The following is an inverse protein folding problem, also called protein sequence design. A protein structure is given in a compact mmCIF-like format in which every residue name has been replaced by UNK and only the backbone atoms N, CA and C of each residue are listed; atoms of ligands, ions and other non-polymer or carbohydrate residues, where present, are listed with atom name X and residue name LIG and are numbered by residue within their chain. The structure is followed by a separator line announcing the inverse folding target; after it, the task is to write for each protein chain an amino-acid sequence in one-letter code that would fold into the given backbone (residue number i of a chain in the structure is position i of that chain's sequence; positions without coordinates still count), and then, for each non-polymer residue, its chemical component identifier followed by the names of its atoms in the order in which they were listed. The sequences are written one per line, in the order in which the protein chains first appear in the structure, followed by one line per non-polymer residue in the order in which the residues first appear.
data_IF_714753304546
#
_entry.id   IF_714753304546
#
_cell.length_a   1.000
_cell.length_b   1.000
_cell.length_c   1.000
_cell.angle_alpha   90.00
_cell.angle_beta   90.00
_cell.angle_gamma   90.00
#
_symmetry.space_group_name_H-M   'P 1'
#
loop_
_entity.id
_entity.type
_entity.pdbx_description
1 polymer ?
#
# COMPACT_ATOMS: atom_id res chain seq x y z
N UNK A 1 -13.97 -19.27 60.45
CA UNK A 1 -13.59 -18.42 60.02
C UNK A 1 -14.37 -18.54 58.45
N UNK A 2 -15.68 -17.88 58.78
CA UNK A 2 -17.10 -18.25 57.87
C UNK A 2 -16.48 -17.20 56.28
N UNK A 3 -16.71 -18.11 55.94
CA UNK A 3 -16.59 -17.75 53.91
C UNK A 3 -17.65 -17.13 54.03
N UNK A 4 -17.82 -15.87 53.52
CA UNK A 4 -18.84 -14.92 53.31
C UNK A 4 -18.79 -15.04 51.54
N UNK A 5 -19.56 -16.08 51.36
CA UNK A 5 -20.21 -15.63 49.98
C UNK A 5 -21.06 -15.26 49.49
N UNK A 6 -20.43 -13.65 48.35
CA UNK A 6 -21.08 -12.98 48.23
C UNK A 6 -22.11 -13.35 46.74
N UNK A 7 -23.27 -12.90 47.33
CA UNK A 7 -24.14 -13.20 46.02
C UNK A 7 -23.75 -12.75 45.11
N UNK A 8 -24.38 -13.98 43.37
CA UNK A 8 -24.02 -13.40 42.57
C UNK A 8 -25.04 -12.65 41.91
N UNK A 9 -24.88 -10.84 41.80
CA UNK A 9 -25.93 -9.96 41.91
C UNK A 9 -25.69 -10.30 39.96
N UNK A 10 -26.79 -10.93 39.30
CA UNK A 10 -27.12 -11.04 38.25
C UNK A 10 -27.51 -9.69 37.90
N UNK A 11 -27.09 -8.77 37.85
CA UNK A 11 -27.42 -7.68 36.67
C UNK A 11 -28.59 -7.70 35.68
N UNK A 12 -29.41 -7.27 35.67
CA UNK A 12 -30.49 -7.60 34.86
C UNK A 12 -29.83 -7.00 33.47
N UNK A 13 -30.39 -8.01 32.24
CA UNK A 13 -30.04 -7.47 31.10
C UNK A 13 -31.31 -6.28 30.82
N UNK A 14 -30.44 -4.77 31.00
CA UNK A 14 -31.11 -3.62 30.47
C UNK A 14 -31.04 -3.72 29.15
N UNK A 15 -31.78 -4.17 28.31
CA UNK A 15 -31.76 -4.46 26.92
C UNK A 15 -31.67 -2.64 26.48
N UNK A 16 -30.48 -2.47 26.29
CA UNK A 16 -30.53 -0.80 25.36
C UNK A 16 -31.81 -1.01 24.62
N UNK A 17 -32.36 0.23 24.28
CA UNK A 17 -33.40 0.09 23.14
C UNK A 17 -31.98 0.79 21.82
N UNK A 18 -32.96 0.49 20.71
CA UNK A 18 -31.42 0.57 19.91
C UNK A 18 -31.41 2.25 19.42
N UNK A 19 -32.11 2.90 19.92
CA UNK A 19 -32.19 4.27 19.81
C UNK A 19 -31.30 4.81 21.41
N UNK A 20 -30.93 4.01 22.29
CA UNK A 20 -29.81 4.86 23.44
C UNK A 20 -28.07 4.31 23.00
N UNK A 21 -28.38 3.08 22.02
CA UNK A 21 -27.51 2.49 21.09
C UNK A 21 -26.35 3.62 20.42
N UNK A 22 -27.39 4.07 19.25
CA UNK A 22 -27.54 5.08 18.25
C UNK A 22 -26.86 6.35 19.00
N UNK A 23 -27.57 6.60 20.26
CA UNK A 23 -26.79 8.14 20.70
C UNK A 23 -25.37 8.03 21.27
N UNK A 24 -25.46 6.94 22.02
CA UNK A 24 -24.03 6.54 22.60
C UNK A 24 -22.53 6.26 21.30
N UNK A 25 -22.95 5.49 20.31
CA UNK A 25 -22.61 6.14 19.02
C UNK A 25 -21.96 6.95 18.26
N UNK A 26 -23.07 7.83 18.38
CA UNK A 26 -22.75 9.06 17.91
C UNK A 26 -21.80 9.73 19.30
N UNK A 27 -21.86 9.89 19.97
CA UNK A 27 -21.03 10.31 21.26
C UNK A 27 -19.76 9.75 21.26
N UNK A 28 -19.50 8.86 21.09
CA UNK A 28 -17.94 7.96 20.98
C UNK A 28 -17.57 8.56 19.53
N UNK A 29 -18.15 8.55 18.28
CA UNK A 29 -17.70 9.04 17.59
C UNK A 29 -17.60 10.19 17.44
N UNK A 30 -17.95 11.23 17.77
CA UNK A 30 -17.60 13.17 18.37
C UNK A 30 -16.24 12.88 18.86
N UNK A 31 -16.15 12.02 20.49
CA UNK A 31 -14.93 12.45 21.04
C UNK A 31 -13.89 11.61 20.04
N UNK A 32 -13.86 10.70 19.33
CA UNK A 32 -13.17 9.76 18.79
C UNK A 32 -12.62 11.16 17.16
N UNK A 33 -13.55 11.50 16.72
CA UNK A 33 -13.10 12.83 16.04
C UNK A 33 -12.54 14.07 16.46
N UNK A 34 -13.13 14.80 17.95
CA UNK A 34 -12.68 15.98 18.43
C UNK A 34 -10.93 15.24 18.98
N UNK A 35 -10.74 14.47 19.58
CA UNK A 35 -9.39 14.09 19.94
C UNK A 35 -8.55 13.06 19.40
N UNK A 36 -8.60 12.33 18.75
CA UNK A 36 -7.93 11.24 17.71
C UNK A 36 -7.79 12.40 16.79
N UNK A 37 -8.23 12.54 16.18
CA UNK A 37 -8.02 13.48 14.52
C UNK A 37 -7.41 14.29 14.73
N UNK A 38 -7.41 15.67 15.64
CA UNK A 38 -6.44 16.27 16.45
C UNK A 38 -5.47 16.11 16.27
N UNK A 39 -5.30 15.37 17.47
CA UNK A 39 -3.91 14.57 17.78
C UNK A 39 -3.33 14.02 16.56
N UNK A 40 -3.31 13.49 15.67
CA UNK A 40 -3.50 12.97 14.97
C UNK A 40 -2.53 14.05 13.53
N UNK A 41 -3.40 15.18 13.34
CA UNK A 41 -2.87 16.11 12.84
C UNK A 41 -1.73 17.32 13.64
N UNK A 42 -1.84 17.44 14.66
CA UNK A 42 -0.78 18.08 15.52
C UNK A 42 0.46 17.24 15.30
N UNK A 43 0.37 15.83 15.43
CA UNK A 43 1.49 14.90 15.37
C UNK A 43 2.24 15.08 13.84
N UNK A 44 1.28 14.90 12.74
CA UNK A 44 1.19 15.25 11.48
C UNK A 44 1.85 16.35 11.37
N UNK A 45 1.77 17.63 11.69
CA UNK A 45 2.34 19.03 11.59
C UNK A 45 3.85 18.75 11.87
N UNK A 46 3.69 18.31 13.13
CA UNK A 46 5.01 18.29 14.15
C UNK A 46 6.11 17.60 13.37
N UNK A 47 5.59 16.52 12.69
CA UNK A 47 7.00 15.35 11.79
C UNK A 47 7.46 16.23 10.33
N UNK A 48 5.81 16.64 9.93
CA UNK A 48 6.04 17.46 8.74
C UNK A 48 7.23 18.67 8.77
N UNK A 49 7.04 18.67 9.83
CA UNK A 49 7.96 20.50 10.37
C UNK A 49 9.10 20.12 10.35
N UNK A 50 9.80 18.96 11.65
CA UNK A 50 10.88 18.70 11.95
C UNK A 50 11.64 17.54 11.29
N UNK A 51 10.73 17.26 10.51
CA UNK A 51 12.24 15.93 9.59
C UNK A 51 11.64 16.17 8.10
N UNK A 52 10.84 16.99 7.52
CA UNK A 52 10.63 17.18 6.30
C UNK A 52 10.90 18.46 5.78
N UNK A 53 11.26 19.36 6.55
CA UNK A 53 11.43 20.88 6.67
C UNK A 53 10.03 21.87 5.95
N UNK A 54 8.92 21.22 6.01
CA UNK A 54 7.56 21.57 5.87
C UNK A 54 7.59 20.93 3.97
N UNK A 55 8.05 20.72 3.59
CA UNK A 55 8.09 19.78 2.31
C UNK A 55 6.88 18.58 2.13
N UNK A 56 5.95 19.09 1.65
CA UNK A 56 4.94 18.75 1.84
C UNK A 56 5.26 17.25 0.55
N UNK A 57 5.63 17.90 -0.52
CA UNK A 57 5.77 17.18 -2.09
C UNK A 57 6.89 15.36 -1.21
N UNK A 58 7.67 15.86 -0.77
CA UNK A 58 8.54 14.95 0.13
C UNK A 58 7.85 13.65 1.34
N UNK A 59 7.31 14.89 2.32
CA UNK A 59 6.21 13.81 3.04
C UNK A 59 5.57 12.68 2.36
N UNK A 60 5.08 13.19 1.36
CA UNK A 60 4.12 12.94 0.17
C UNK A 60 4.13 11.66 -1.10
N UNK A 61 5.71 11.67 -1.25
CA UNK A 61 6.19 10.63 -1.96
C UNK A 61 6.23 9.49 -1.85
N UNK A 62 5.91 8.59 -2.37
CA UNK A 62 5.75 6.95 -2.70
C UNK A 62 7.33 6.88 -2.65
N UNK A 63 8.92 7.47 -2.74
CA UNK A 63 10.05 6.87 -2.76
C UNK A 63 10.58 6.35 -1.67
N UNK A 64 10.71 5.07 -1.48
CA UNK A 64 11.55 4.50 -0.15
C UNK A 64 12.08 4.89 0.46
N UNK A 65 12.98 5.94 0.39
CA UNK A 65 14.12 6.70 0.93
C UNK A 65 13.68 7.76 1.08
N UNK A 66 12.64 7.32 2.88
CA UNK A 66 12.81 8.50 3.31
C UNK A 66 14.07 9.28 4.29
N UNK A 67 13.97 10.08 4.47
CA UNK A 67 15.71 10.57 5.55
C UNK A 67 15.66 9.88 6.31
N UNK A 68 16.88 9.70 6.77
CA UNK A 68 17.84 9.31 7.76
C UNK A 68 17.10 9.42 9.03
N UNK A 69 16.77 10.57 9.10
CA UNK A 69 16.48 11.14 10.26
C UNK A 69 14.95 10.31 10.75
N UNK A 70 13.94 10.61 9.87
CA UNK A 70 12.42 9.91 9.97
C UNK A 70 13.03 8.25 9.62
N UNK A 71 13.45 7.76 9.50
CA UNK A 71 13.77 6.50 9.50
C UNK A 71 13.99 6.01 11.22
N UNK A 72 15.33 7.01 11.54
CA UNK A 72 15.21 6.52 13.41
C UNK A 72 14.21 7.27 14.27
N UNK A 73 13.35 8.03 13.69
CA UNK A 73 12.44 8.33 14.59
C UNK A 73 11.05 6.87 14.19
N UNK A 74 10.89 6.42 13.32
CA UNK A 74 10.12 5.16 13.15
C UNK A 74 10.60 3.93 13.76
N UNK A 75 12.04 3.67 14.66
CA UNK A 75 12.32 2.50 14.67
C UNK A 75 12.58 2.88 16.43
N UNK A 76 12.37 4.54 16.93
CA UNK A 76 12.63 4.39 18.17
C UNK A 76 11.53 3.71 19.30
N UNK A 77 11.87 2.93 19.97
CA UNK A 77 11.74 1.86 20.89
C UNK A 77 10.29 2.34 21.81
N UNK A 78 10.29 3.72 21.94
CA UNK A 78 9.26 4.24 22.87
C UNK A 78 7.96 5.00 22.16
N UNK A 79 8.05 5.31 20.81
CA UNK A 79 7.42 5.09 19.88
C UNK A 79 5.91 4.94 19.97
N UNK A 80 4.93 5.47 20.67
CA UNK A 80 3.38 4.60 20.83
C UNK A 80 2.78 4.48 19.40
N UNK A 81 3.73 5.11 18.89
CA UNK A 81 2.28 5.06 17.21
C UNK A 81 3.38 4.26 15.99
N UNK A 82 2.71 3.12 14.96
CA UNK A 82 3.48 2.15 13.97
C UNK A 82 4.28 3.50 12.88
N UNK A 83 5.14 3.04 12.16
CA UNK A 83 5.41 4.21 10.97
C UNK A 83 4.85 4.20 10.19
N UNK A 84 3.87 3.04 9.96
CA UNK A 84 2.33 3.25 9.25
C UNK A 84 1.18 4.66 8.91
N UNK A 85 1.24 4.20 10.79
CA UNK A 85 0.17 5.26 11.33
C UNK A 85 1.13 7.00 11.69
N UNK A 86 2.24 6.97 11.69
CA UNK A 86 2.92 7.96 11.35
C UNK A 86 2.91 8.90 9.92
N UNK A 87 2.94 8.08 9.21
CA UNK A 87 2.90 7.79 8.08
C UNK A 87 1.86 8.80 7.61
N UNK A 88 0.63 8.10 7.84
CA UNK A 88 -0.34 8.11 7.69
C UNK A 88 -1.27 9.66 8.42
N UNK A 89 -0.42 9.75 9.47
CA UNK A 89 -0.90 11.51 9.99
C UNK A 89 -0.27 12.78 9.30
N UNK A 90 0.95 12.34 8.84
CA UNK A 90 1.93 13.30 8.10
C UNK A 90 0.94 13.87 6.82
N UNK A 91 0.80 12.54 5.96
CA UNK A 91 0.01 12.66 4.65
C UNK A 91 -1.44 13.35 4.93
N UNK A 92 -1.79 12.61 5.82
CA UNK A 92 -3.20 13.65 5.86
C UNK A 92 -2.94 15.15 6.35
N UNK A 93 -2.10 15.39 7.15
CA UNK A 93 -2.40 17.11 7.63
C UNK A 93 -1.73 18.05 5.93
N UNK A 94 -0.41 16.93 5.38
CA UNK A 94 -0.37 17.71 4.54
C UNK A 94 -1.23 17.74 3.25
N UNK A 95 -2.15 16.89 3.22
CA UNK A 95 -3.21 16.72 2.35
C UNK A 95 -4.54 18.01 2.22
N UNK A 96 -4.57 17.88 3.72
CA UNK A 96 -5.40 18.83 4.54
C UNK A 96 -5.51 20.24 3.70
N UNK A 97 -3.90 20.80 3.10
CA UNK A 97 -3.75 22.40 2.71
C UNK A 97 -4.28 21.88 1.29
N UNK A 98 -3.84 20.98 0.55
CA UNK A 98 -4.42 20.81 -1.25
C UNK A 98 -6.38 20.51 -0.94
N UNK A 99 -6.65 20.15 0.10
CA UNK A 99 -8.08 20.14 0.25
C UNK A 99 -8.95 21.35 0.59
N UNK A 100 -8.48 22.39 1.15
CA UNK A 100 -8.69 23.50 1.78
C UNK A 100 -8.37 24.52 0.46
N UNK A 101 -7.53 24.33 -0.07
CA UNK A 101 -7.18 25.44 -1.52
C UNK A 101 -8.21 25.13 -2.38
N UNK A 102 -8.69 23.41 -2.41
CA UNK A 102 -9.73 23.22 -3.38
C UNK A 102 -11.07 23.32 -3.07
N UNK A 103 -11.21 24.28 -1.91
CA UNK A 103 -12.50 25.16 -1.30
C UNK A 103 -13.36 23.48 -0.50
N UNK A 104 -12.84 22.35 -0.32
CA UNK A 104 -12.98 21.16 0.44
C UNK A 104 -12.72 21.12 2.20
N UNK A 105 -13.78 21.96 3.08
CA UNK A 105 -13.29 22.00 4.30
C UNK A 105 -12.96 20.49 4.71
N UNK A 106 -11.70 21.01 5.81
CA UNK A 106 -11.59 19.48 6.79
C UNK A 106 -12.68 19.04 7.46
N UNK A 107 -13.55 19.82 7.82
CA UNK A 107 -14.81 19.15 8.95
C UNK A 107 -15.63 18.15 8.20
N UNK A 108 -15.99 18.20 6.67
CA UNK A 108 -16.77 17.76 5.85
C UNK A 108 -16.80 16.10 5.62
N UNK A 109 -15.34 15.97 5.66
CA UNK A 109 -14.74 14.44 5.65
C UNK A 109 -13.95 13.79 7.03
N UNK A 110 -14.76 12.98 7.13
CA UNK A 110 -14.05 11.95 7.99
C UNK A 110 -12.76 11.30 8.31
N UNK A 111 -12.24 11.37 9.09
CA UNK A 111 -10.31 10.88 8.99
C UNK A 111 -9.54 9.78 8.11
N UNK A 112 -10.70 8.50 8.03
CA UNK A 112 -10.78 7.57 7.47
C UNK A 112 -10.70 7.72 6.25
N UNK A 113 -11.54 8.61 5.28
CA UNK A 113 -11.70 9.29 3.88
C UNK A 113 -10.69 10.11 4.05
N UNK A 114 -10.17 11.07 4.44
CA UNK A 114 -8.82 11.39 4.20
C UNK A 114 -7.85 10.60 4.17
N UNK A 115 -7.89 9.78 4.48
CA UNK A 115 -6.12 8.42 4.90
C UNK A 115 -6.33 8.05 3.81
N UNK A 116 -7.64 7.14 2.92
CA UNK A 116 -8.23 7.29 2.02
C UNK A 116 -7.58 7.62 0.69
N UNK A 117 -7.84 8.97 0.78
CA UNK A 117 -7.51 9.99 -0.33
C UNK A 117 -6.05 9.90 -0.44
N UNK A 118 -4.82 9.64 0.99
CA UNK A 118 -3.52 10.08 0.61
C UNK A 118 -3.00 8.97 -0.35
N UNK A 119 -3.83 7.73 -0.86
CA UNK A 119 -3.07 7.09 -1.68
C UNK A 119 -2.99 7.83 -3.27
N UNK A 120 -3.73 8.83 -3.21
CA UNK A 120 -3.96 9.78 -4.72
C UNK A 120 -3.09 10.93 -4.52
N UNK A 121 -2.60 11.24 -6.23
CA UNK A 121 -1.60 12.46 -5.93
C UNK A 121 -2.52 13.92 -5.44
N UNK A 122 -1.73 15.18 -5.33
CA UNK A 122 -2.99 16.11 -5.11
C UNK A 122 -3.04 17.00 -6.18
N UNK A 123 -3.55 16.34 -6.90
CA UNK A 123 -4.62 16.66 -8.65
C UNK A 123 -6.39 17.01 -8.52
N UNK A 124 -6.95 17.35 -9.27
CA UNK A 124 -7.99 18.08 -9.92
C UNK A 124 -9.04 16.68 -9.38
N UNK A 125 -8.54 14.79 -10.32
CA UNK A 125 -9.56 14.04 -9.67
C UNK A 125 -9.28 13.40 -8.37
N UNK A 126 -8.76 13.42 -7.55
CA UNK A 126 -8.60 13.57 -5.93
C UNK A 126 -9.56 15.02 -5.41
N UNK A 127 -9.77 15.77 -5.91
CA UNK A 127 -10.73 17.00 -5.37
C UNK A 127 -11.77 16.68 -5.71
N UNK A 128 -12.34 16.18 -7.02
CA UNK A 128 -13.97 15.42 -7.75
C UNK A 128 -14.13 14.33 -6.86
N UNK A 129 -13.29 13.35 -6.87
CA UNK A 129 -13.73 12.08 -5.76
C UNK A 129 -13.91 12.83 -4.33
N UNK A 130 -12.80 13.52 -3.76
CA UNK A 130 -13.62 14.11 -2.57
C UNK A 130 -14.86 14.91 -2.01
N UNK A 131 -15.11 15.55 -3.16
CA UNK A 131 -16.34 16.33 -3.27
C UNK A 131 -17.70 14.96 -3.24
N UNK A 132 -17.30 14.09 -4.79
CA UNK A 132 -18.48 13.19 -4.56
C UNK A 132 -18.55 12.27 -3.12
N UNK A 133 -17.30 12.67 -2.60
CA UNK A 133 -17.37 11.20 -0.87
C UNK A 133 -18.36 12.13 -0.03
N UNK A 134 -18.33 13.56 -0.27
CA UNK A 134 -19.13 14.09 0.29
C UNK A 134 -20.99 14.62 0.09
N UNK A 135 -20.74 14.60 -1.24
CA UNK A 135 -22.50 14.92 -2.11
C UNK A 135 -23.29 13.17 -1.61
N UNK A 136 -22.09 12.10 -1.98
CA UNK A 136 -22.80 10.74 -1.98
C UNK A 136 -23.04 10.15 -1.21
N UNK A 137 -22.37 10.71 -0.02
CA UNK A 137 -21.62 10.12 1.17
C UNK A 137 -21.31 8.68 1.32
N UNK A 138 -20.76 8.52 0.45
CA UNK A 138 -19.73 7.00 -0.47
C UNK A 138 -19.06 6.53 1.43
N UNK A 139 -18.94 5.03 1.20
CA UNK A 139 -18.26 4.43 2.33
C UNK A 139 -16.97 4.65 1.96
N UNK A 140 -16.14 4.25 3.17
CA UNK A 140 -14.71 4.28 3.15
C UNK A 140 -14.23 2.87 2.12
N UNK A 141 -14.86 1.83 2.09
CA UNK A 141 -14.69 0.72 1.39
C UNK A 141 -14.83 1.06 0.13
N UNK A 142 -16.14 1.67 -0.31
CA UNK A 142 -16.21 1.91 -1.71
C UNK A 142 -15.16 3.02 -2.42
N UNK A 143 -14.94 4.15 -1.52
CA UNK A 143 -13.34 5.51 -1.35
C UNK A 143 -12.32 4.87 -1.74
N UNK A 144 -11.95 3.09 -1.13
CA UNK A 144 -10.87 2.40 -1.18
C UNK A 144 -10.96 1.69 -2.47
N UNK A 145 -12.25 1.48 -2.82
CA UNK A 145 -12.05 0.82 -4.12
C UNK A 145 -11.86 1.52 -5.69
N UNK A 146 -13.08 2.63 -5.85
CA UNK A 146 -12.74 4.06 -6.54
C UNK A 146 -10.82 4.41 -6.84
N UNK A 147 -10.41 4.54 -5.41
CA UNK A 147 -8.52 5.28 -5.73
C UNK A 147 -8.17 3.70 -6.28
N UNK A 148 -8.11 2.78 -5.94
CA UNK A 148 -7.40 1.75 -6.48
C UNK A 148 -7.64 1.80 -8.22
N UNK A 149 -9.27 1.49 -8.54
CA UNK A 149 -9.44 1.82 -10.03
C UNK A 149 -8.92 2.87 -10.44
N UNK A 150 -8.66 4.15 -10.07
CA UNK A 150 -7.96 5.57 -10.81
C UNK A 150 -6.68 5.13 -10.86
N UNK A 151 -5.67 4.63 -10.01
CA UNK A 151 -4.82 4.18 -10.14
C UNK A 151 -4.37 2.65 -10.58
N UNK A 152 -5.29 2.20 -10.96
CA UNK A 152 -4.65 1.17 -11.86
C UNK A 152 -4.96 1.11 -13.43
N UNK A 153 -5.84 2.70 -13.66
CA UNK A 153 -5.91 3.25 -14.70
C UNK A 153 -4.71 4.10 -14.89
N UNK A 154 -4.50 5.01 -14.51
CA UNK A 154 -3.40 5.52 -14.54
C UNK A 154 -1.94 4.83 -14.67
N UNK A 155 -1.45 3.93 -13.66
CA UNK A 155 -0.43 2.56 -14.34
C UNK A 155 -0.89 2.32 -15.13
N UNK A 156 -1.63 2.33 -15.83
CA UNK A 156 -2.42 1.28 -17.36
C UNK A 156 -1.99 2.32 -18.41
N UNK A 157 -2.12 3.77 -18.31
CA UNK A 157 -1.83 5.03 -19.38
C UNK A 157 -0.09 5.43 -19.06
N UNK A 158 0.78 5.02 -18.15
CA UNK A 158 2.14 5.40 -17.89
C UNK A 158 3.22 4.59 -18.24
N UNK A 159 2.78 3.05 -17.87
CA UNK A 159 4.18 2.19 -18.38
C UNK A 159 4.19 1.99 -19.57
N UNK A 160 4.81 2.29 -20.50
CA UNK A 160 5.25 1.99 -21.37
C UNK A 160 6.13 0.65 -21.59
N UNK A 161 5.78 -0.43 -22.56
CA UNK A 161 6.11 -1.89 -22.05
C UNK A 161 7.56 -2.14 -21.84
N UNK A 162 8.42 -1.23 -22.51
CA UNK A 162 9.51 -1.49 -21.92
C UNK A 162 9.72 -0.79 -20.33
N UNK A 163 9.52 -0.28 -19.55
CA UNK A 163 9.33 -0.11 -18.24
C UNK A 163 8.42 -0.99 -17.56
N UNK A 164 7.49 -1.62 -18.19
CA UNK A 164 6.71 -2.70 -17.60
C UNK A 164 7.86 -3.65 -17.58
N UNK A 165 8.46 -4.11 -18.82
CA UNK A 165 9.58 -5.57 -18.88
C UNK A 165 10.72 -4.92 -17.43
N UNK A 166 10.96 -3.87 -17.72
CA UNK A 166 11.91 -3.29 -16.45
C UNK A 166 11.75 -3.58 -15.04
N UNK A 167 10.47 -3.45 -14.49
CA UNK A 167 9.85 -3.66 -13.39
C UNK A 167 9.64 -4.95 -13.26
N UNK A 168 9.25 -5.40 -13.94
CA UNK A 168 8.77 -7.09 -14.19
C UNK A 168 10.59 -7.63 -13.53
N UNK A 169 11.34 -7.41 -14.80
CA UNK A 169 12.83 -7.92 -14.10
C UNK A 169 13.34 -7.32 -13.03
N UNK A 170 13.05 -6.27 -12.72
CA UNK A 170 13.25 -5.99 -11.14
C UNK A 170 13.01 -6.67 -9.84
N UNK A 171 11.75 -6.98 -9.99
CA UNK A 171 10.61 -7.95 -8.98
C UNK A 171 11.39 -9.47 -8.82
N UNK A 172 11.76 -9.97 -10.15
CA UNK A 172 12.43 -11.47 -10.27
C UNK A 172 13.74 -10.94 -9.80
N UNK A 173 14.52 -10.44 -10.09
CA UNK A 173 15.75 -9.73 -9.09
C UNK A 173 15.88 -10.43 -7.60
N UNK A 174 14.85 -9.36 -7.40
CA UNK A 174 14.61 -8.62 -5.89
C UNK A 174 14.43 -10.05 -5.10
N UNK A 175 13.47 -10.50 -5.98
CA UNK A 175 12.96 -12.69 -5.24
C UNK A 175 14.06 -13.33 -5.32
N UNK A 176 14.71 -13.60 -6.68
CA UNK A 176 15.50 -14.62 -6.29
C UNK A 176 16.59 -13.77 -5.36
N UNK A 177 17.10 -12.93 -5.15
CA UNK A 177 18.45 -11.98 -4.08
C UNK A 177 17.58 -12.36 -2.67
N UNK A 178 16.39 -12.72 -2.39
CA UNK A 178 15.64 -12.50 -1.13
C UNK A 178 15.52 -14.02 -0.74
N UNK A 179 15.82 -14.98 -1.59
CA UNK A 179 15.71 -16.30 -0.95
C UNK A 179 16.81 -16.53 -0.31
N UNK A 180 17.09 -16.73 0.82
CA UNK A 180 17.88 -17.38 1.90
C UNK A 180 17.39 -18.67 1.85
N UNK A 181 18.07 -19.42 1.65
CA UNK A 181 18.19 -21.13 1.69
C UNK A 181 18.50 -21.24 3.67
N UNK A 182 16.99 -21.62 4.29
CA UNK A 182 17.45 -21.77 5.62
C UNK A 182 19.03 -22.91 6.26
N UNK A 183 19.38 -23.00 7.33
CA UNK A 183 20.32 -23.38 7.89
C UNK A 183 20.08 -25.21 8.06
N UNK A 184 20.59 -25.70 7.45
CA UNK A 184 19.85 -27.38 7.53
C UNK A 184 19.02 -27.89 6.80
N UNK A 185 18.75 -26.81 6.07
CA UNK A 185 17.82 -27.48 4.68
C UNK A 185 18.82 -28.28 3.48
N UNK A 186 19.97 -28.01 3.61
CA UNK A 186 21.23 -28.74 2.74
C UNK A 186 21.84 -29.80 3.63
N UNK A 187 20.86 -29.81 4.54
CA UNK A 187 21.67 -31.79 5.70
C UNK A 187 20.87 -32.47 6.10
N UNK A 188 21.69 -33.47 5.01
CA UNK A 188 20.99 -34.82 4.73
C UNK A 188 20.35 -35.44 5.39
N UNK A 189 21.02 -35.20 6.69
CA UNK A 189 20.53 -35.77 8.13
C UNK A 189 19.55 -35.28 8.57
N UNK A 190 19.49 -34.33 8.81
CA UNK A 190 18.11 -33.32 8.85
C UNK A 190 16.86 -33.91 8.06
N UNK A 191 16.88 -33.74 6.49
CA UNK A 191 16.01 -34.13 5.78
C UNK A 191 15.81 -35.69 6.68
N UNK A 192 16.71 -36.61 6.43
CA UNK A 192 16.84 -38.05 6.89
C UNK A 192 15.88 -38.19 8.16
N UNK A 193 16.07 -37.35 9.06
CA UNK A 193 14.69 -37.77 9.98
C UNK A 193 13.63 -37.18 9.93
N UNK A 194 12.90 -36.54 8.97
CA UNK A 194 11.71 -36.22 9.07
C UNK A 194 10.94 -37.71 8.32
N UNK A 195 9.51 -37.69 8.62
CA UNK A 195 9.13 -39.18 8.19
C UNK A 195 8.61 -38.72 6.53
N UNK A 196 7.93 -39.83 6.00
CA UNK A 196 7.52 -40.45 5.40
C UNK A 196 6.44 -39.47 4.44
N UNK A 197 5.43 -38.79 4.85
CA UNK A 197 4.29 -38.03 4.63
C UNK A 197 4.91 -36.51 4.24
N UNK A 198 6.35 -36.03 5.33
CA UNK A 198 6.66 -34.72 5.49
C UNK A 198 7.76 -34.69 4.48
N UNK A 199 8.27 -35.70 3.78
CA UNK A 199 9.13 -35.76 3.02
C UNK A 199 8.59 -35.87 1.18
N UNK A 200 7.69 -36.92 0.78
CA UNK A 200 6.42 -36.88 0.18
C UNK A 200 5.95 -35.01 -0.59
N UNK A 201 5.66 -34.11 0.49
CA UNK A 201 4.46 -33.03 0.59
C UNK A 201 6.35 -31.95 0.26
N UNK A 202 7.39 -32.27 1.18
CA UNK A 202 8.29 -31.38 0.88
C UNK A 202 8.94 -31.42 -0.83
N UNK A 203 8.77 -32.49 -1.24
CA UNK A 203 8.90 -32.96 -2.34
C UNK A 203 8.02 -32.17 -3.53
N UNK A 204 6.63 -32.67 -3.07
CA UNK A 204 5.63 -31.88 -4.38
C UNK A 204 5.61 -29.97 -4.10
N UNK A 205 6.04 -29.91 -3.09
CA UNK A 205 6.50 -28.75 -2.92
C UNK A 205 7.76 -27.84 -3.41
N UNK A 206 8.42 -28.49 -3.89
CA UNK A 206 9.75 -28.48 -4.90
C UNK A 206 9.49 -28.11 -6.21
N UNK A 207 8.92 -29.50 -6.54
CA UNK A 207 8.17 -29.46 -7.82
C UNK A 207 7.53 -28.42 -8.46
N UNK A 208 6.50 -28.22 -7.25
CA UNK A 208 5.40 -27.03 -7.60
C UNK A 208 6.37 -25.88 -7.91
N UNK A 209 7.52 -25.07 -7.41
CA UNK A 209 8.37 -24.50 -7.75
C UNK A 209 9.19 -24.45 -8.60
N UNK A 210 9.38 -25.41 -9.17
CA UNK A 210 10.47 -25.83 -9.81
C UNK A 210 9.61 -25.27 -11.52
N UNK A 211 8.66 -25.70 -10.85
CA UNK A 211 7.43 -25.54 -12.33
C UNK A 211 7.32 -24.25 -12.64
N UNK A 212 6.92 -23.61 -11.63
CA UNK A 212 6.92 -21.71 -11.45
C UNK A 212 8.13 -21.22 -12.60
N UNK A 213 9.60 -21.65 -11.79
CA UNK A 213 10.75 -21.32 -12.14
C UNK A 213 10.78 -21.70 -13.65
N UNK A 214 10.32 -22.54 -14.38
CA UNK A 214 10.13 -22.92 -15.27
C UNK A 214 9.51 -22.15 -16.30
N UNK A 215 8.39 -21.74 -15.81
CA UNK A 215 7.50 -20.59 -16.87
C UNK A 215 8.23 -19.36 -16.41
N UNK A 216 8.89 -18.97 -15.26
CA UNK A 216 9.59 -17.61 -15.33
C UNK A 216 10.90 -17.77 -16.37
N UNK A 217 11.67 -18.60 -16.17
CA UNK A 217 12.77 -18.58 -16.85
C UNK A 217 12.46 -18.82 -18.71
N UNK A 218 11.64 -19.41 -19.07
CA UNK A 218 11.00 -19.21 -20.62
C UNK A 218 10.26 -17.84 -20.74
N UNK A 219 10.03 -17.36 -20.31
CA UNK A 219 9.82 -15.94 -20.26
C UNK A 219 10.58 -15.05 -20.36
N UNK A 220 11.60 -14.81 -19.73
CA UNK A 220 13.06 -14.37 -19.85
C UNK A 220 13.53 -14.18 -20.98
N UNK A 221 14.01 -15.81 -21.31
CA UNK A 221 14.31 -16.27 -22.75
C UNK A 221 13.46 -15.91 -23.82
N UNK A 222 12.36 -15.49 -24.04
CA UNK A 222 11.68 -15.34 -24.96
C UNK A 222 11.81 -13.45 -24.89
N UNK A 223 11.78 -12.56 -23.53
CA UNK A 223 12.45 -11.51 -23.36
C UNK A 223 13.58 -11.22 -23.99
N UNK A 224 14.88 -12.14 -23.61
CA UNK A 224 16.05 -11.94 -24.05
C UNK A 224 16.15 -11.97 -25.92
N UNK A 225 15.36 -13.39 -26.31
CA UNK A 225 14.92 -13.35 -28.00
C UNK A 225 15.01 -11.85 -28.83
N UNK A 226 13.55 -11.35 -28.50
CA UNK A 226 13.12 -10.16 -28.87
C UNK A 226 14.34 -8.95 -28.60
N UNK A 227 14.88 -8.84 -27.51
CA UNK A 227 15.52 -7.75 -27.29
C UNK A 227 16.74 -8.03 -28.02
N UNK A 228 17.17 -8.86 -28.34
CA UNK A 228 18.25 -9.33 -29.73
C UNK A 228 18.35 -9.69 -31.11
N UNK A 229 17.13 -10.01 -31.19
CA UNK A 229 16.74 -10.26 -32.72
C UNK A 229 16.70 -8.40 -33.20
N UNK A 230 17.37 -8.24 -33.78
CA UNK A 230 17.44 -7.03 -34.55
C UNK A 230 16.55 -6.30 -35.73
N UNK A 231 15.37 -5.62 -35.56
CA UNK A 231 14.06 -5.47 -36.90
C UNK A 231 15.30 -5.64 -38.00
N UNK A 232 14.57 -6.17 -39.10
CA UNK A 232 15.30 -6.13 -40.37
C UNK A 232 15.18 -4.75 -40.96
N UNK A 233 15.86 -4.11 -41.36
CA UNK A 233 16.01 -2.68 -42.46
C UNK A 233 15.03 -3.19 -43.04
N UNK A 234 13.72 -3.15 -43.79
CA UNK A 234 13.14 -3.07 -45.12
C UNK A 234 14.13 -2.14 -46.08
N UNK A 235 14.69 -2.94 -46.65
CA UNK A 235 15.52 -2.84 -47.88
C UNK A 235 15.09 -1.95 -48.68
N UNK A 236 15.23 -0.04 -48.58
CA UNK A 236 14.77 0.91 -49.43
C UNK A 236 15.51 0.51 -50.95
N UNK A 237 13.92 0.23 -51.58
CA UNK A 237 13.69 -0.12 -52.87
C UNK A 237 14.50 1.29 -53.49
N UNK A 238 15.83 1.49 -53.72
CA UNK A 238 16.09 2.64 -54.79
C UNK A 238 15.31 2.91 -55.81
N UNK A 239 14.42 4.08 -56.23
CA UNK A 239 14.19 4.63 -57.35
C UNK A 239 14.84 4.36 -58.57
N UNK A 240 14.48 4.13 -59.41
CA UNK A 240 15.39 4.23 -60.77
C UNK A 240 15.81 5.47 -61.21
N UNK A 241 16.88 5.48 -61.72
CA UNK A 241 18.20 6.64 -61.77
C UNK A 241 17.13 7.36 -63.01
N UNK A 242 16.95 9.20 -63.01
CA UNK A 242 16.43 9.45 -64.10
C UNK A 242 17.85 9.84 -65.27
N UNK A 243 18.04 8.86 -65.91
CA UNK A 243 18.78 8.98 -67.28
C UNK A 243 18.93 8.12 -67.95
N UNK A 244 18.06 7.90 -68.77
CA UNK A 244 17.90 7.77 -70.65
C UNK A 244 16.68 8.01 -71.10
N UNK A 245 16.60 9.05 -71.91
CA UNK A 245 15.88 10.16 -73.09
C UNK A 245 16.08 9.82 -74.53
#
# INVERSE_FOLDING_TARGET
MTETLLPDVLMPDVLLNDAQIDEAVAFINERVAAHVYRGSLEIGEYVLVRFFNNNIRLAGSMNGHKSVSYSKLCNHPELCVSRSTLTNMVKTFAQEGFLNDGGISSHEMKYSHKIALTRMENNEEKLALARECIEENISVEELKQRVREIRAQSISQTVSPVMAAEKHLMRVQRWIRGVSTPDGLTDRNVIAGADHAERQKMLDMAGGILEDMSVITNAIRQLVTILTETPEVPAIETPPSPGEA
#
